data_IF_473434780343
#
_entry.id   IF_473434780343
#
_cell.length_a   1.000
_cell.length_b   1.000
_cell.length_c   1.000
_cell.angle_alpha   90.00
_cell.angle_beta   90.00
_cell.angle_gamma   90.00
#
_symmetry.space_group_name_H-M   'P 1'
#
loop_
_entity.id
_entity.type
_entity.pdbx_description
1 polymer ?
#
# COMPACT_ATOMS: atom_id res chain seq x y z
N UNK A 1 33.93 0.84 -27.96
CA UNK A 1 33.68 1.44 -26.72
C UNK A 1 33.52 -0.15 -26.44
N UNK A 2 34.34 -0.59 -25.24
CA UNK A 2 34.03 -1.73 -24.37
C UNK A 2 32.55 -1.71 -23.39
N UNK A 3 31.68 -2.94 -24.61
CA UNK A 3 30.59 -2.82 -23.52
C UNK A 3 30.73 -3.63 -22.40
N UNK A 4 30.91 -2.84 -21.19
CA UNK A 4 31.34 -3.59 -20.17
C UNK A 4 29.66 -3.90 -19.69
N UNK A 5 29.16 -5.36 -19.56
CA UNK A 5 28.52 -6.23 -19.18
C UNK A 5 27.86 -6.20 -18.10
N UNK A 6 28.70 -5.69 -16.64
CA UNK A 6 28.69 -5.24 -15.51
C UNK A 6 28.39 -3.76 -15.44
N UNK A 7 28.58 -3.15 -16.36
CA UNK A 7 28.07 -1.88 -16.15
C UNK A 7 26.88 -1.83 -16.38
N UNK A 8 26.06 -2.11 -17.72
CA UNK A 8 24.97 -2.33 -18.27
C UNK A 8 24.04 -3.05 -17.04
N UNK A 9 24.43 -4.17 -16.51
CA UNK A 9 24.05 -4.68 -15.51
C UNK A 9 23.42 -3.67 -14.06
N UNK A 10 24.68 -2.97 -14.05
CA UNK A 10 23.95 -2.56 -12.63
C UNK A 10 23.22 -1.11 -13.21
N UNK A 11 23.58 -0.54 -13.97
CA UNK A 11 22.34 0.53 -14.09
C UNK A 11 20.93 -0.21 -14.67
N UNK A 12 20.54 -1.42 -14.77
CA UNK A 12 19.65 -1.97 -14.98
C UNK A 12 19.12 -2.36 -13.93
N UNK A 13 19.64 -2.39 -13.00
CA UNK A 13 19.45 -2.96 -11.37
C UNK A 13 19.03 -1.48 -10.83
N UNK A 14 20.05 -0.28 -10.92
CA UNK A 14 19.50 1.06 -10.30
C UNK A 14 18.01 1.34 -10.88
N UNK A 15 17.82 1.36 -12.04
CA UNK A 15 16.28 1.85 -12.42
C UNK A 15 15.37 1.01 -11.88
N UNK A 16 15.18 -0.26 -12.08
CA UNK A 16 14.49 -1.33 -10.98
C UNK A 16 14.29 -0.69 -9.87
N UNK A 17 15.17 -0.56 -9.18
CA UNK A 17 15.08 -0.43 -7.76
C UNK A 17 14.66 1.45 -7.64
N UNK A 18 14.78 1.94 -8.60
CA UNK A 18 14.55 3.34 -8.59
C UNK A 18 13.06 3.29 -8.62
N UNK A 19 12.64 2.61 -9.80
CA UNK A 19 10.92 2.72 -9.91
C UNK A 19 10.20 1.69 -8.63
N UNK A 20 10.77 0.85 -8.28
CA UNK A 20 9.91 0.17 -6.68
C UNK A 20 9.99 0.92 -5.86
N UNK A 21 10.95 1.96 -5.35
CA UNK A 21 11.24 2.97 -4.42
C UNK A 21 9.78 3.88 -4.69
N UNK A 22 9.92 4.25 -5.51
CA UNK A 22 8.69 5.60 -6.14
C UNK A 22 7.42 5.04 -6.12
N UNK A 23 7.31 3.66 -6.47
CA UNK A 23 5.69 2.62 -6.07
C UNK A 23 5.67 2.21 -4.44
N UNK A 24 6.61 2.18 -3.94
CA UNK A 24 6.55 1.76 -2.40
C UNK A 24 6.10 3.34 -2.07
N UNK A 25 6.49 4.69 -2.22
CA UNK A 25 5.72 5.81 -1.60
C UNK A 25 4.54 6.20 -2.29
N UNK A 26 3.76 5.45 -3.21
CA UNK A 26 2.73 6.22 -3.49
C UNK A 26 1.84 4.86 -3.06
N UNK A 27 1.87 3.68 -2.79
CA UNK A 27 0.93 2.89 -2.49
C UNK A 27 1.06 2.90 -0.91
N UNK A 28 -0.18 3.02 -0.16
CA UNK A 28 -0.38 3.30 1.28
C UNK A 28 -0.52 1.64 1.85
N UNK A 29 0.93 1.28 1.74
CA UNK A 29 0.96 -0.19 1.83
C UNK A 29 2.11 0.25 3.45
N UNK A 30 2.96 0.87 3.80
CA UNK A 30 3.77 1.38 4.96
C UNK A 30 3.59 0.41 6.53
N UNK A 31 2.23 0.79 6.54
CA UNK A 31 1.31 -0.03 7.69
C UNK A 31 -0.05 -0.48 7.40
N UNK A 32 0.13 -1.71 7.56
CA UNK A 32 -1.25 -2.13 7.65
C UNK A 32 -1.72 -2.86 8.91
N UNK A 33 -3.14 -2.86 9.27
CA UNK A 33 -3.83 -3.06 10.69
C UNK A 33 -4.65 -3.56 10.23
N UNK A 34 -5.15 -4.73 10.70
CA UNK A 34 -6.55 -4.87 11.11
C UNK A 34 -7.35 -5.16 12.30
N UNK A 35 -8.44 -3.65 11.95
CA UNK A 35 -8.98 -3.48 13.40
C UNK A 35 -10.70 -4.13 13.42
N UNK A 36 -11.13 -4.75 14.42
CA UNK A 36 -12.51 -4.75 14.62
C UNK A 36 -12.76 -4.16 15.79
N UNK A 37 -13.44 -2.81 15.54
CA UNK A 37 -13.92 -2.44 17.14
C UNK A 37 -14.90 -2.83 17.58
N UNK A 38 -14.52 -3.61 19.31
CA UNK A 38 -15.84 -4.05 19.97
C UNK A 38 -17.40 -3.72 19.68
N UNK A 39 -16.93 -2.33 19.82
CA UNK A 39 -18.13 -1.46 19.92
C UNK A 39 -19.05 -1.29 18.96
N UNK A 40 -18.28 -1.99 17.82
CA UNK A 40 -19.33 -1.64 16.40
C UNK A 40 -18.81 -3.39 15.93
N UNK A 41 -18.35 -3.89 16.36
CA UNK A 41 -18.50 -5.61 15.90
C UNK A 41 -19.70 -6.10 15.34
N UNK A 42 -21.09 -5.91 16.00
CA UNK A 42 -22.19 -6.28 15.37
C UNK A 42 -22.64 -5.03 14.14
N UNK A 43 -22.08 -4.28 13.47
CA UNK A 43 -22.64 -3.49 12.31
C UNK A 43 -21.09 -3.53 11.29
N UNK A 44 -19.82 -4.35 11.60
CA UNK A 44 -18.58 -4.00 10.33
C UNK A 44 -18.05 -5.10 10.94
N UNK A 45 -17.79 -6.27 10.24
CA UNK A 45 -17.47 -7.37 10.20
C UNK A 45 -15.78 -7.35 10.31
N UNK A 46 -15.03 -5.87 9.33
CA UNK A 46 -13.96 -6.40 9.30
C UNK A 46 -13.51 -4.59 9.07
N UNK A 47 -12.26 -4.53 9.57
CA UNK A 47 -11.73 -2.81 9.25
C UNK A 47 -10.29 -3.16 8.83
N UNK A 48 -9.49 -3.04 7.32
CA UNK A 48 -8.31 -2.85 7.19
C UNK A 48 -7.98 -1.78 6.79
N UNK A 49 -7.13 -1.27 7.72
CA UNK A 49 -6.42 0.03 7.74
C UNK A 49 -5.21 0.01 6.98
N UNK A 50 -4.56 0.87 6.10
CA UNK A 50 -3.63 0.50 5.32
C UNK A 50 -3.20 1.60 5.04
N UNK A 51 -2.25 2.26 5.50
CA UNK A 51 -1.46 3.81 5.42
C UNK A 51 0.23 3.83 4.83
N UNK A 52 0.14 4.79 4.32
CA UNK A 52 1.30 5.16 3.74
C UNK A 52 1.79 6.65 3.68
N UNK A 53 2.80 6.96 3.35
CA UNK A 53 3.85 8.26 3.55
C UNK A 53 2.47 9.69 2.95
N UNK A 54 1.98 9.71 1.81
CA UNK A 54 0.90 10.00 1.26
C UNK A 54 -0.66 10.24 1.77
N UNK A 55 -0.61 9.71 2.31
CA UNK A 55 -2.17 9.17 2.76
C UNK A 55 -2.44 8.08 3.27
N UNK A 56 -3.65 7.57 3.85
CA UNK A 56 -4.34 6.29 4.22
C UNK A 56 -5.59 6.05 3.86
N UNK A 57 -5.62 4.62 3.73
CA UNK A 57 -7.05 3.49 2.98
C UNK A 57 -7.68 2.92 3.91
N UNK A 58 -8.83 3.20 4.02
CA UNK A 58 -9.50 2.27 5.01
C UNK A 58 -11.04 1.77 4.16
N UNK A 59 -10.13 0.02 4.43
CA UNK A 59 -11.32 -0.67 3.73
C UNK A 59 -12.47 -1.30 5.05
N UNK A 60 -13.34 -1.19 4.85
CA UNK A 60 -14.47 -1.47 6.20
C UNK A 60 -15.59 -2.30 5.66
N UNK A 61 -15.82 -3.59 6.41
CA UNK A 61 -16.72 -4.46 5.66
C UNK A 61 -17.69 -4.15 6.49
N UNK A 62 -19.30 -4.16 6.01
CA UNK A 62 -19.83 -3.95 7.20
C UNK A 62 -20.56 -5.63 6.98
N UNK A 63 -21.40 -5.59 8.34
CA UNK A 63 -21.76 -7.65 8.24
C UNK A 63 -23.11 -7.66 7.09
N UNK A 64 -23.76 -6.57 6.60
CA UNK A 64 -24.20 -6.85 5.26
C UNK A 64 -23.78 -6.90 3.91
N UNK A 65 -22.70 -7.09 3.72
CA UNK A 65 -22.07 -7.37 2.56
C UNK A 65 -21.84 -5.50 1.73
N UNK A 66 -21.80 -5.00 2.81
CA UNK A 66 -21.45 -3.30 1.94
C UNK A 66 -19.95 -3.16 2.29
N UNK A 67 -18.97 -3.02 1.39
CA UNK A 67 -17.91 -2.57 1.30
C UNK A 67 -18.03 -1.16 1.19
N UNK A 68 -16.83 -0.12 2.55
CA UNK A 68 -16.57 1.47 2.39
C UNK A 68 -14.95 1.01 2.31
N UNK A 69 -14.38 1.25 1.31
CA UNK A 69 -13.16 1.54 0.47
C UNK A 69 -12.94 3.24 0.44
N UNK A 70 -12.58 3.59 1.01
CA UNK A 70 -12.28 5.16 1.01
C UNK A 70 -10.55 5.56 1.27
N UNK A 71 -10.15 5.82 0.40
CA UNK A 71 -8.98 6.48 0.43
C UNK A 71 -8.62 7.98 0.71
N UNK A 72 -7.63 8.84 1.75
CA UNK A 72 -7.51 9.65 2.02
C UNK A 72 -6.08 10.08 1.68
N UNK A 73 -6.02 10.82 0.50
CA UNK A 73 -4.51 11.36 0.41
C UNK A 73 -4.48 12.70 0.59
N UNK A 74 -3.52 13.30 0.89
CA UNK A 74 -2.90 14.88 1.43
C UNK A 74 -3.20 15.44 0.55
#
# INVERSE_FOLDING_TARGET
MAFNKFAFGAIAMIIIATIYNIAAFILPMWSSNKTVNSALASEVSNTNFKAGLLGFCVDSEMTNGTTFDHCFYY
#
